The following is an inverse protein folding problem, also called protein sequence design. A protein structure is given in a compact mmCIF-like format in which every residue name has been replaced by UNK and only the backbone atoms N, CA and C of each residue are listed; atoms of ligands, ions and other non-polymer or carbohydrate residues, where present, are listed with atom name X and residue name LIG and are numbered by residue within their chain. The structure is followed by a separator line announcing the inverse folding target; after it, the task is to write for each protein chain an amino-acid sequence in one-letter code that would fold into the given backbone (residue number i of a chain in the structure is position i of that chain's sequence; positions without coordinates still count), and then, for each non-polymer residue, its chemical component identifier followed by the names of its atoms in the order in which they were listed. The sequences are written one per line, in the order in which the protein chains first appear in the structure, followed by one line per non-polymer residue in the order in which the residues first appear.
data_IF_632829806474
#
_entry.id   IF_632829806474
#
_cell.length_a   1.000
_cell.length_b   1.000
_cell.length_c   1.000
_cell.angle_alpha   90.00
_cell.angle_beta   90.00
_cell.angle_gamma   90.00
#
_symmetry.space_group_name_H-M   'P 1'
#
loop_
_entity.id
_entity.type
_entity.pdbx_description
1 polymer ?
#
# COMPACT_ATOMS: atom_id res chain seq x y z
N UNK A 1 -18.84 0.17 -0.88
CA UNK A 1 -17.33 -0.02 -0.44
C UNK A 1 -16.16 0.83 -1.31
N UNK A 2 -15.43 1.52 -0.79
CA UNK A 2 -14.55 1.73 -1.37
C UNK A 2 -13.41 0.72 -2.50
N UNK A 3 -13.04 1.25 -3.21
CA UNK A 3 -12.21 -0.18 -3.84
C UNK A 3 -10.49 -0.49 -3.12
N UNK A 4 -10.32 0.44 -2.60
CA UNK A 4 -9.10 0.57 -1.93
C UNK A 4 -9.59 -0.12 -0.45
N UNK A 5 -10.37 -0.12 0.32
CA UNK A 5 -11.06 -1.17 1.15
C UNK A 5 -10.98 -2.51 0.81
N UNK A 6 -11.39 -2.90 -0.18
CA UNK A 6 -12.20 -4.28 -1.02
C UNK A 6 -10.69 -5.11 -0.74
N UNK A 7 -9.74 -4.16 -1.56
CA UNK A 7 -7.84 -4.57 -1.70
C UNK A 7 -7.62 -4.83 -0.30
N UNK A 8 -7.51 -3.53 0.39
CA UNK A 8 -7.35 -4.07 1.96
C UNK A 8 -7.31 -5.54 2.53
N UNK A 9 -8.94 -5.85 2.38
CA UNK A 9 -9.16 -6.90 3.22
C UNK A 9 -8.89 -8.45 2.23
N UNK A 10 -8.79 -8.47 0.58
CA UNK A 10 -7.86 -9.11 -0.17
C UNK A 10 -6.25 -9.33 0.77
N UNK A 11 -6.09 -8.49 0.53
CA UNK A 11 -4.89 -8.62 0.99
C UNK A 11 -4.47 -9.46 2.44
N UNK A 12 -5.24 -8.94 3.47
CA UNK A 12 -5.01 -9.52 4.85
C UNK A 12 -5.54 -10.84 5.01
N UNK A 13 -6.57 -11.29 4.06
CA UNK A 13 -7.44 -12.65 3.63
C UNK A 13 -6.11 -13.70 3.20
N UNK A 14 -5.04 -13.32 2.37
CA UNK A 14 -4.20 -13.48 1.74
C UNK A 14 -3.03 -13.68 2.60
N UNK A 15 -2.60 -13.07 3.44
CA UNK A 15 -1.42 -12.47 3.84
C UNK A 15 -1.43 -12.82 5.45
N UNK A 16 -1.97 -14.14 6.16
CA UNK A 16 -2.37 -14.57 7.77
C UNK A 16 -0.89 -14.55 8.83
N UNK A 17 0.22 -14.33 7.97
CA UNK A 17 1.44 -14.47 8.61
C UNK A 17 2.00 -13.14 8.83
N UNK A 18 1.33 -12.10 8.19
CA UNK A 18 1.92 -10.96 8.35
C UNK A 18 0.93 -10.14 8.87
N UNK A 19 1.48 -9.07 9.98
CA UNK A 19 0.81 -8.05 10.79
C UNK A 19 0.59 -7.01 10.59
N UNK A 20 -0.28 -6.07 9.86
CA UNK A 20 -0.56 -5.70 9.43
C UNK A 20 -1.26 -4.13 10.16
N UNK A 21 -0.95 -3.17 10.33
CA UNK A 21 -1.18 -1.94 11.05
C UNK A 21 -1.36 -0.86 9.57
N UNK A 22 -2.78 -0.43 9.72
CA UNK A 22 -3.13 0.52 8.61
C UNK A 22 -2.93 1.72 9.80
N UNK A 23 -2.26 2.45 8.90
CA UNK A 23 -1.94 4.18 9.04
C UNK A 23 -2.41 5.13 8.80
N UNK A 24 -2.92 5.77 9.88
CA UNK A 24 -3.39 7.28 9.72
C UNK A 24 -2.87 7.88 8.69
N UNK A 25 -2.46 8.52 7.69
CA UNK A 25 -2.28 9.47 6.75
C UNK A 25 -2.12 10.56 7.07
N UNK A 26 -3.04 11.46 7.59
CA UNK A 26 -3.85 12.55 7.83
C UNK A 26 -2.76 13.45 8.98
N UNK A 27 -2.12 12.82 9.17
CA UNK A 27 -0.53 13.76 9.70
C UNK A 27 0.18 13.92 9.39
N UNK A 28 0.53 13.08 8.42
CA UNK A 28 2.26 13.14 7.30
C UNK A 28 1.97 12.55 6.10
N UNK A 29 1.99 13.76 5.16
CA UNK A 29 1.73 13.13 3.85
C UNK A 29 3.00 12.51 3.04
N UNK A 30 2.07 11.50 2.55
CA UNK A 30 3.13 10.26 1.54
C UNK A 30 3.02 9.43 1.99
N UNK A 31 2.85 9.42 3.61
CA UNK A 31 3.08 7.97 4.10
C UNK A 31 2.73 6.98 3.71
N UNK A 32 3.00 5.88 3.72
CA UNK A 32 2.42 4.67 2.55
C UNK A 32 0.45 4.24 3.78
N UNK A 33 0.14 3.96 3.07
CA UNK A 33 -1.30 3.46 3.74
C UNK A 33 -1.05 2.41 5.30
N UNK A 34 -0.25 1.25 4.97
CA UNK A 34 0.07 -0.19 6.25
C UNK A 34 2.04 0.06 6.18
N UNK A 35 1.92 -0.88 7.30
CA UNK A 35 2.76 -0.91 7.99
C UNK A 35 2.54 -2.65 8.12
N UNK A 36 3.95 -3.67 7.57
CA UNK A 36 3.62 -4.47 7.78
C UNK A 36 4.50 -5.41 8.62
N UNK A 37 4.36 -6.39 9.26
CA UNK A 37 5.49 -7.14 10.21
C UNK A 37 5.16 -8.38 10.04
N UNK A 38 6.58 -9.42 9.66
CA UNK A 38 6.67 -10.67 9.39
C UNK A 38 7.91 -11.02 9.86
N UNK A 39 8.18 -12.07 10.78
CA UNK A 39 9.15 -12.73 11.77
C UNK A 39 10.26 -12.49 10.85
N UNK A 40 10.29 -13.06 9.78
CA UNK A 40 11.62 -13.60 8.94
C UNK A 40 12.10 -12.17 7.89
N UNK A 41 11.38 -11.21 8.10
CA UNK A 41 11.45 -10.19 7.14
C UNK A 41 11.03 -9.03 7.79
N UNK A 42 11.07 -8.88 8.82
CA UNK A 42 10.70 -7.71 10.01
C UNK A 42 9.97 -6.76 9.60
N UNK A 43 9.87 -5.19 9.71
CA UNK A 43 8.87 -4.59 9.28
C UNK A 43 9.40 -3.95 8.02
N UNK A 44 7.64 -3.36 7.10
CA UNK A 44 8.03 -2.93 5.91
C UNK A 44 6.88 -2.09 5.65
N UNK A 45 6.64 -1.23 4.66
CA UNK A 45 5.58 -0.02 4.57
C UNK A 45 4.95 -0.47 2.63
N UNK A 46 3.45 -0.23 2.82
CA UNK A 46 2.68 -0.63 1.48
C UNK A 46 2.14 0.53 1.18
N UNK A 47 1.51 0.78 0.06
CA UNK A 47 0.50 1.50 -0.60
C UNK A 47 -0.11 0.82 -1.15
N UNK A 48 -1.14 1.07 -1.56
CA UNK A 48 -2.78 0.48 -1.75
C UNK A 48 -3.03 1.66 -2.84
N UNK A 49 -3.07 0.86 -4.18
CA UNK A 49 -3.31 1.50 -5.59
C UNK A 49 -3.90 0.74 -5.96
N UNK A 50 -5.43 1.61 -6.52
CA UNK A 50 -6.57 0.77 -7.45
C UNK A 50 -6.78 2.03 -8.52
N UNK A 51 -6.21 1.30 -9.96
CA UNK A 51 -6.63 1.84 -10.89
C UNK A 51 -8.22 1.19 -12.19
N UNK A 52 -8.60 1.97 -12.74
CA UNK A 52 -9.43 1.50 -13.83
C UNK A 52 -8.77 1.88 -15.29
N UNK A 53 -7.83 2.39 -15.09
CA UNK A 53 -7.45 2.79 -16.77
C UNK A 53 -5.68 2.44 -17.17
N UNK A 54 -5.27 1.38 -16.45
CA UNK A 54 -4.31 0.94 -16.54
C UNK A 54 -3.22 2.17 -16.32
N UNK A 55 -3.51 3.13 -15.73
CA UNK A 55 -2.53 4.01 -14.87
C UNK A 55 -2.28 4.68 -13.51
N UNK A 56 -1.22 4.96 -13.05
CA UNK A 56 -1.46 4.81 -11.53
C UNK A 56 -0.86 6.44 -11.46
N UNK A 57 -1.78 7.25 -10.57
CA UNK A 57 -1.35 8.55 -9.79
C UNK A 57 -1.45 8.27 -8.73
N UNK A 58 -0.07 9.12 -8.12
CA UNK A 58 0.42 9.22 -7.15
C UNK A 58 0.57 11.08 -6.89
N UNK A 59 0.09 11.52 -5.67
CA UNK A 59 0.67 12.50 -5.22
C UNK A 59 1.76 13.13 -5.55
N UNK A 60 2.31 14.55 -5.40
CA UNK A 60 3.85 14.85 -5.32
C UNK A 60 4.73 14.05 -3.90
N UNK A 61 4.00 14.24 -2.91
CA UNK A 61 4.26 13.49 -1.41
C UNK A 61 4.45 11.89 -1.56
N UNK A 62 3.59 11.33 -1.77
CA UNK A 62 3.88 10.01 -2.08
C UNK A 62 5.03 9.64 -3.19
N UNK A 63 5.05 10.80 -3.99
CA UNK A 63 6.61 9.94 -5.18
C UNK A 63 7.45 10.69 -4.55
N UNK A 64 7.62 11.72 -3.64
CA UNK A 64 8.81 11.83 -2.88
C UNK A 64 9.56 10.82 -2.04
N UNK A 65 8.24 10.68 -1.29
CA UNK A 65 8.75 9.37 -0.54
C UNK A 65 9.24 8.05 -0.98
N UNK A 66 8.30 7.50 -1.78
CA UNK A 66 9.06 6.41 -2.63
C UNK A 66 10.08 6.77 -3.52
N UNK A 67 10.63 7.55 -3.70
CA UNK A 67 11.70 7.99 -4.36
C UNK A 67 12.84 8.37 -3.02
N UNK A 68 12.63 8.42 -2.06
CA UNK A 68 13.44 8.86 -1.37
C UNK A 68 13.45 7.79 0.01
N UNK A 69 12.67 6.66 0.46
CA UNK A 69 12.81 5.64 1.39
C UNK A 69 12.30 4.11 0.52
N UNK A 70 13.24 3.90 -0.23
CA UNK A 70 13.69 2.59 -1.32
C UNK A 70 13.13 1.41 -0.79
N UNK A 71 13.79 0.77 0.27
CA UNK A 71 14.21 0.00 1.18
C UNK A 71 12.84 -0.44 2.19
N UNK A 72 12.26 -1.55 1.63
CA UNK A 72 11.27 -1.91 2.54
C UNK A 72 10.58 -1.32 2.35
N UNK A 73 10.10 -0.69 1.26
CA UNK A 73 8.89 -0.20 1.06
C UNK A 73 8.01 -0.78 0.05
N UNK A 74 7.32 -0.86 -0.54
CA UNK A 74 6.28 -1.80 -1.70
C UNK A 74 5.04 -0.78 -2.19
N UNK A 75 4.60 -1.26 -2.98
CA UNK A 75 3.16 -0.93 -3.42
C UNK A 75 2.65 -2.06 -4.32
N UNK A 76 1.33 -2.15 -3.78
CA UNK A 76 0.54 -3.15 -3.96
C UNK A 76 -0.51 -2.37 -5.16
N UNK A 77 -0.53 -2.79 -6.46
CA UNK A 77 -1.49 -2.41 -7.47
C UNK A 77 -2.57 -3.36 -7.86
N UNK A 78 -3.22 -2.71 -8.00
CA UNK A 78 -4.66 -3.38 -8.56
C UNK A 78 -5.54 -2.86 -9.54
N UNK A 79 -5.11 -3.41 -11.02
CA UNK A 79 -5.85 -2.64 -11.68
C UNK A 79 -7.27 -3.19 -12.24
N UNK A 80 -8.13 -2.86 -12.56
CA UNK A 80 -9.77 -3.32 -12.24
C UNK A 80 -9.70 -3.65 -13.92
N UNK A 81 -9.36 -3.01 -14.97
CA UNK A 81 -9.56 -2.75 -16.01
C UNK A 81 -8.76 -4.58 -16.60
N UNK A 82 -8.26 -5.10 -16.15
CA UNK A 82 -7.61 -6.23 -16.59
C UNK A 82 -8.60 -7.25 -16.17
N UNK A 83 -9.61 -7.26 -15.95
CA UNK A 83 -11.03 -8.32 -15.43
C UNK A 83 -11.32 -8.16 -13.86
#
# INVERSE_FOLDING_TARGET
MKAETKLWRLLRQNTPKIDWTRLESWASFGVPDLLGYEDSCGFFMCELKVTKTHKVSFSPHQKLFHMTKTKRNFILLQDTALG
#
